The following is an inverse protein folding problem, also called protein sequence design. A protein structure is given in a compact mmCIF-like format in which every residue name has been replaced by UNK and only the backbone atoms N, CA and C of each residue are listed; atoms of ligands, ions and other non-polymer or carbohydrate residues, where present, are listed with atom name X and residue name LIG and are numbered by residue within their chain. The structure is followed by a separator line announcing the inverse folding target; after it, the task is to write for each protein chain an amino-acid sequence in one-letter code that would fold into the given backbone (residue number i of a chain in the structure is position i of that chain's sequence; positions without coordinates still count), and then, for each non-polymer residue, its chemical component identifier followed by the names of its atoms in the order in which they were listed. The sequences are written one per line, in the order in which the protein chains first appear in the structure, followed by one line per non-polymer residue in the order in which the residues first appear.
data_IF_435360003174
#
_entry.id   IF_435360003174
#
_cell.length_a   1.000
_cell.length_b   1.000
_cell.length_c   1.000
_cell.angle_alpha   90.00
_cell.angle_beta   90.00
_cell.angle_gamma   90.00
#
_symmetry.space_group_name_H-M   'P 1'
#
loop_
_entity.id
_entity.type
_entity.pdbx_description
1 polymer ?
#
# COMPACT_ATOMS: atom_id res chain seq x y z
N UNK A 1 2.89 9.64 -25.40
CA UNK A 1 3.01 9.42 -24.21
C UNK A 1 1.86 9.46 -23.12
N UNK A 2 2.21 8.40 -22.23
CA UNK A 2 1.38 8.85 -21.25
C UNK A 2 2.00 8.87 -19.91
N UNK A 3 1.35 9.38 -18.57
CA UNK A 3 2.28 9.65 -17.83
C UNK A 3 0.95 9.66 -16.50
N UNK A 4 0.99 8.43 -15.31
CA UNK A 4 0.36 8.35 -14.45
C UNK A 4 1.00 7.84 -13.40
N UNK A 5 0.32 8.81 -11.96
CA UNK A 5 1.08 8.67 -10.36
C UNK A 5 0.21 7.68 -9.85
N UNK A 6 0.44 7.14 -8.91
CA UNK A 6 -0.08 6.29 -8.20
C UNK A 6 0.23 6.57 -6.70
N UNK A 7 -0.83 7.21 -5.87
CA UNK A 7 -0.01 7.37 -4.34
C UNK A 7 0.10 6.42 -3.59
N UNK A 8 0.82 6.46 -2.51
CA UNK A 8 1.29 5.44 -1.27
C UNK A 8 0.37 5.89 -0.07
N UNK A 9 0.28 4.80 1.03
CA UNK A 9 -0.36 5.33 1.66
C UNK A 9 0.20 5.06 3.07
N UNK A 10 -0.57 5.70 4.42
CA UNK A 10 -0.22 5.26 5.33
C UNK A 10 -1.89 4.48 6.31
N UNK A 11 -1.26 2.97 6.74
CA UNK A 11 -2.11 2.25 7.28
C UNK A 11 -2.67 2.88 9.00
N UNK A 12 -3.13 2.95 9.29
CA UNK A 12 -4.02 4.15 10.63
C UNK A 12 -4.56 2.82 11.41
N UNK A 13 -5.16 1.78 11.11
CA UNK A 13 -6.01 1.02 12.21
C UNK A 13 -6.56 -0.35 11.65
N UNK A 14 -6.30 -1.36 11.48
CA UNK A 14 -6.61 -2.99 11.28
C UNK A 14 -5.48 -3.23 10.01
N UNK A 15 -4.59 -2.95 10.14
CA UNK A 15 -3.44 -3.88 9.37
C UNK A 15 -3.16 -5.02 9.19
N UNK A 16 -3.07 -6.19 8.11
CA UNK A 16 -3.09 -7.34 8.79
C UNK A 16 -4.24 -8.14 8.61
N UNK A 17 -5.15 -7.43 8.99
CA UNK A 17 -6.84 -8.04 8.91
C UNK A 17 -7.47 -8.32 7.33
N UNK A 18 -6.69 -7.33 7.04
CA UNK A 18 -6.72 -7.67 5.20
C UNK A 18 -6.27 -8.70 4.50
N UNK A 19 -5.74 -9.34 5.01
CA UNK A 19 -5.23 -10.83 4.94
C UNK A 19 -5.72 -11.67 4.16
N UNK A 20 -5.61 -12.40 3.13
CA UNK A 20 -7.17 -13.51 2.51
C UNK A 20 -7.18 -14.40 3.89
N UNK A 21 -6.06 -15.07 4.27
CA UNK A 21 -6.22 -16.30 5.64
C UNK A 21 -6.96 -15.50 6.75
N UNK A 22 -7.08 -14.36 6.66
CA UNK A 22 -7.85 -13.60 8.08
C UNK A 22 -9.62 -13.12 7.61
N UNK A 23 -9.39 -12.65 7.06
CA UNK A 23 -10.37 -11.76 6.19
C UNK A 23 -11.91 -12.78 5.48
N UNK A 24 -11.46 -13.82 5.18
CA UNK A 24 -12.27 -14.98 4.53
C UNK A 24 -12.85 -15.60 5.94
N UNK A 25 -12.91 -15.59 6.57
CA UNK A 25 -13.00 -16.45 7.96
C UNK A 25 -13.95 -15.63 8.78
N UNK A 26 -12.99 -14.24 9.15
CA UNK A 26 -13.57 -13.33 10.39
C UNK A 26 -13.79 -12.41 9.85
N UNK A 27 -13.89 -11.82 8.80
CA UNK A 27 -13.82 -10.54 8.17
C UNK A 27 -12.96 -9.66 8.19
N UNK A 28 -12.34 -8.71 7.90
CA UNK A 28 -11.17 -7.66 7.85
C UNK A 28 -12.00 -6.47 7.73
N UNK A 29 -10.93 -5.53 8.54
CA UNK A 29 -11.38 -4.12 8.89
C UNK A 29 -10.33 -3.20 8.63
N UNK A 30 -9.80 -2.36 7.74
CA UNK A 30 -8.73 -1.02 7.88
C UNK A 30 -9.30 0.39 7.58
N UNK A 31 -8.56 1.36 8.45
CA UNK A 31 -8.24 2.76 7.74
C UNK A 31 -7.49 2.82 7.36
N UNK A 32 -7.18 3.82 6.00
CA UNK A 32 -5.70 4.03 5.27
C UNK A 32 -6.25 5.05 5.27
N UNK A 33 -5.34 6.09 4.85
CA UNK A 33 -5.17 7.36 4.32
C UNK A 33 -4.13 6.97 3.23
N UNK A 34 -4.18 7.40 1.66
CA UNK A 34 -3.43 7.98 0.45
C UNK A 34 -2.71 9.54 0.81
N UNK A 35 -1.59 9.37 0.56
CA UNK A 35 -0.48 10.41 1.01
C UNK A 35 0.09 10.51 -0.32
N UNK A 36 0.51 12.20 -0.63
CA UNK A 36 1.14 12.91 -1.77
C UNK A 36 2.68 12.45 -1.82
N UNK A 37 2.50 10.93 -1.88
CA UNK A 37 4.31 10.18 -2.19
C UNK A 37 3.54 9.53 -3.03
N UNK A 38 4.04 9.05 -4.26
CA UNK A 38 3.85 8.64 -5.62
C UNK A 38 5.20 7.59 -6.05
N UNK A 39 4.07 6.51 -6.90
CA UNK A 39 4.86 5.67 -7.65
C UNK A 39 4.23 6.89 -9.06
N UNK A 40 5.46 6.52 -10.11
CA UNK A 40 4.98 7.40 -11.21
C UNK A 40 5.59 5.96 -12.56
N UNK A 41 4.27 6.00 -13.04
CA UNK A 41 4.65 4.90 -14.50
C UNK A 41 4.79 5.82 -15.85
N UNK A 42 5.38 5.85 -16.89
CA UNK A 42 5.76 6.24 -18.14
C UNK A 42 5.35 5.48 -18.98
N UNK A 43 4.44 5.88 -19.93
CA UNK A 43 4.45 4.82 -21.55
C UNK A 43 4.45 5.67 -22.37
N UNK A 44 5.70 4.69 -23.08
CA UNK A 44 5.66 5.65 -25.17
C UNK A 44 5.36 3.96 -25.95
N UNK A 45 5.48 4.76 -26.67
CA UNK A 45 5.50 3.95 -28.18
C UNK A 45 7.11 3.48 -28.25
N UNK A 46 7.53 2.56 -28.43
CA UNK A 46 8.84 1.90 -28.97
C UNK A 46 9.13 1.90 -30.65
N UNK A 47 10.52 2.09 -30.57
CA UNK A 47 11.07 2.82 -32.35
C UNK A 47 11.07 0.61 -32.93
N UNK A 48 11.07 -0.36 -32.03
CA UNK A 48 10.76 -1.20 -32.75
C UNK A 48 9.74 -2.57 -32.17
N UNK A 49 9.61 -3.75 -32.44
CA UNK A 49 8.64 -4.35 -32.43
C UNK A 49 9.07 -5.38 -30.66
N UNK A 50 9.28 -4.66 -29.81
CA UNK A 50 9.39 -5.06 -28.04
C UNK A 50 9.02 -4.51 -27.06
N UNK A 51 9.41 -5.18 -25.60
CA UNK A 51 8.62 -4.43 -24.60
C UNK A 51 10.45 -3.79 -24.22
N UNK A 52 10.53 -2.64 -23.63
CA UNK A 52 11.15 -2.23 -22.56
C UNK A 52 10.84 -1.41 -21.54
N UNK A 53 11.62 -2.29 -20.18
CA UNK A 53 11.39 -1.80 -19.11
C UNK A 53 12.34 -1.44 -18.08
N UNK A 54 12.02 -0.27 -17.54
CA UNK A 54 13.12 0.19 -16.88
C UNK A 54 12.85 1.11 -15.35
N UNK A 55 13.43 0.71 -14.65
CA UNK A 55 13.28 1.17 -12.71
C UNK A 55 14.72 2.36 -12.55
N UNK A 56 13.94 3.38 -12.08
CA UNK A 56 15.17 3.90 -11.28
C UNK A 56 15.64 3.12 -10.00
N UNK A 57 14.74 2.94 -9.32
CA UNK A 57 14.80 2.63 -7.90
C UNK A 57 15.50 1.45 -8.23
N UNK A 58 15.03 -0.02 -8.73
CA UNK A 58 16.12 -0.95 -8.84
C UNK A 58 17.53 -0.65 -9.82
N UNK A 59 17.49 0.52 -9.77
CA UNK A 59 18.72 0.45 -11.74
C UNK A 59 19.00 -0.46 -12.44
N UNK A 60 17.49 -1.19 -12.85
CA UNK A 60 17.30 -2.25 -13.76
C UNK A 60 16.55 -2.25 -14.96
N UNK A 61 17.24 -3.13 -15.73
CA UNK A 61 16.54 -3.04 -17.38
C UNK A 61 16.44 -3.77 -17.71
N UNK A 62 14.66 -4.21 -18.31
CA UNK A 62 14.68 -5.67 -19.03
C UNK A 62 14.11 -5.20 -21.08
N UNK A 63 14.49 -6.27 -21.55
CA UNK A 63 14.23 -6.15 -22.88
C UNK A 63 13.44 -6.74 -23.39
N UNK A 64 12.11 -7.40 -24.01
CA UNK A 64 11.90 -8.47 -24.87
C UNK A 64 11.69 -8.03 -25.72
N UNK A 65 11.76 -9.39 -27.15
CA UNK A 65 11.30 -9.48 -28.40
C UNK A 65 10.34 -9.62 -28.67
N UNK A 66 9.05 -9.44 -29.07
CA UNK A 66 7.60 -9.37 -29.09
C UNK A 66 7.19 -11.06 -30.08
N UNK A 67 8.22 -12.04 -30.35
CA UNK A 67 8.12 -12.94 -30.99
C UNK A 67 8.16 -14.28 -29.69
N UNK A 68 8.87 -13.52 -28.84
CA UNK A 68 9.95 -14.84 -27.38
C UNK A 68 8.38 -14.76 -26.53
N UNK A 69 8.53 -16.25 -25.63
CA UNK A 69 7.72 -15.97 -24.60
C UNK A 69 8.32 -15.22 -23.31
N UNK A 70 7.44 -14.34 -22.52
CA UNK A 70 7.93 -13.82 -20.99
C UNK A 70 8.57 -14.96 -20.63
N UNK A 71 9.91 -14.36 -20.01
CA UNK A 71 10.24 -15.04 -19.19
C UNK A 71 10.50 -14.47 -17.74
N UNK A 72 9.95 -15.66 -16.58
CA UNK A 72 9.55 -15.08 -15.57
C UNK A 72 11.14 -15.51 -14.34
N UNK A 73 11.51 -14.57 -13.77
CA UNK A 73 13.02 -15.04 -13.01
C UNK A 73 12.81 -14.05 -12.07
N UNK A 74 12.20 -13.26 -11.79
CA UNK A 74 12.26 -12.51 -10.52
C UNK A 74 12.19 -10.85 -10.75
N UNK A 75 12.58 -10.87 -12.10
CA UNK A 75 13.05 -8.79 -12.27
C UNK A 75 11.89 -8.36 -13.75
N UNK A 76 11.07 -7.60 -13.10
CA UNK A 76 9.62 -6.78 -13.69
C UNK A 76 8.58 -8.05 -13.76
N UNK A 77 8.51 -9.29 -12.87
CA UNK A 77 7.55 -10.50 -13.26
C UNK A 77 6.22 -9.26 -13.14
N UNK A 78 5.83 -8.16 -11.79
CA UNK A 78 4.28 -7.77 -11.71
C UNK A 78 4.44 -6.91 -13.15
N UNK A 79 5.40 -6.19 -13.63
CA UNK A 79 4.89 -5.43 -14.70
C UNK A 79 4.57 -6.56 -16.10
N UNK A 80 5.76 -7.23 -16.07
CA UNK A 80 5.20 -8.53 -17.15
C UNK A 80 3.91 -9.27 -17.02
N UNK A 81 3.52 -9.39 -15.88
CA UNK A 81 2.05 -10.62 -15.27
C UNK A 81 1.12 -9.29 -16.21
N UNK A 82 0.87 -7.85 -15.37
CA UNK A 82 -0.11 -7.04 -16.06
C UNK A 82 -0.44 -6.31 -17.96
N UNK A 83 1.37 -6.64 -18.33
CA UNK A 83 1.29 -6.47 -19.66
C UNK A 83 0.81 -7.16 -20.35
N UNK A 84 1.04 -8.65 -20.09
CA UNK A 84 0.52 -9.97 -20.53
C UNK A 84 -1.27 -10.14 -20.50
N UNK A 85 -1.57 -9.66 -19.06
CA UNK A 85 -2.74 -9.15 -18.51
C UNK A 85 -3.75 -8.62 -19.66
N UNK A 86 -3.08 -7.63 -20.44
CA UNK A 86 -3.64 -6.94 -21.22
C UNK A 86 -3.59 -6.99 -22.48
N UNK A 87 -2.63 -8.21 -22.76
CA UNK A 87 -2.34 -8.48 -24.47
C UNK A 87 -1.25 -7.69 -25.10
N UNK A 88 -0.46 -7.06 -24.13
CA UNK A 88 0.68 -5.52 -24.80
C UNK A 88 1.93 -6.00 -24.82
N UNK A 89 2.56 -6.92 -25.87
CA UNK A 89 3.74 -7.66 -25.45
C UNK A 89 4.57 -7.22 -26.27
N UNK A 90 4.33 -6.19 -26.88
CA UNK A 90 5.35 -5.01 -28.39
C UNK A 90 4.81 -3.85 -28.34
N UNK A 91 6.29 -3.19 -28.72
CA UNK A 91 6.15 -1.86 -29.38
C UNK A 91 5.85 -1.07 -27.94
N UNK A 92 6.31 -1.23 -26.87
CA UNK A 92 6.23 -0.81 -25.60
C UNK A 92 7.39 0.04 -24.88
N UNK A 93 7.99 0.85 -24.46
CA UNK A 93 8.75 1.61 -23.41
C UNK A 93 7.66 1.90 -22.27
N UNK A 94 8.16 0.88 -21.28
CA UNK A 94 8.09 1.40 -19.47
C UNK A 94 8.95 2.16 -18.63
N UNK A 95 9.02 3.48 -17.91
CA UNK A 95 9.84 3.80 -17.30
C UNK A 95 8.94 4.06 -15.56
N UNK A 96 9.85 3.34 -14.92
CA UNK A 96 9.12 3.39 -13.36
C UNK A 96 10.13 4.02 -12.54
N UNK A 97 9.35 4.86 -11.63
CA UNK A 97 10.13 5.72 -10.56
C UNK A 97 9.37 6.23 -9.61
N UNK A 98 10.25 5.88 -8.21
CA UNK A 98 8.95 5.99 -7.11
C UNK A 98 9.92 7.29 -6.20
N UNK A 99 8.92 7.78 -5.19
CA UNK A 99 9.92 9.17 -4.56
C UNK A 99 10.30 8.11 -3.08
N UNK A 100 9.66 7.14 -3.20
CA UNK A 100 10.16 6.43 -1.91
C UNK A 100 10.80 5.01 -2.03
N UNK A 101 11.69 4.80 -1.41
CA UNK A 101 12.38 3.40 -1.96
C UNK A 101 11.12 2.15 -1.29
N UNK A 102 11.48 1.19 -2.31
CA UNK A 102 10.45 0.07 -2.08
C UNK A 102 11.04 -0.72 -0.92
N UNK A 103 9.61 -1.49 -0.37
CA UNK A 103 10.01 -2.26 0.88
C UNK A 103 9.99 -1.82 2.06
N UNK A 104 9.34 -0.24 1.99
CA UNK A 104 9.76 0.81 2.92
C UNK A 104 8.03 0.62 4.08
N UNK A 105 7.36 -0.18 3.31
CA UNK A 105 6.01 -0.46 4.33
C UNK A 105 5.24 0.40 3.69
N UNK A 106 4.94 1.43 3.01
CA UNK A 106 4.10 2.71 2.81
C UNK A 106 3.27 2.08 0.99
N UNK A 107 3.83 0.64 0.38
CA UNK A 107 2.27 -0.10 -0.21
C UNK A 107 2.62 0.43 -1.75
N UNK A 108 4.45 0.92 -2.01
CA UNK A 108 4.68 0.70 -3.16
C UNK A 108 5.18 0.07 -4.23
N UNK A 109 4.44 -1.41 -3.98
CA UNK A 109 4.50 -2.57 -4.67
C UNK A 109 2.96 -2.31 -5.24
N UNK A 110 1.96 -1.99 -4.85
CA UNK A 110 0.50 -2.22 -5.42
C UNK A 110 0.08 -0.39 -5.48
N UNK A 111 0.90 0.38 -5.27
CA UNK A 111 0.76 1.28 -6.05
C UNK A 111 1.15 1.67 -7.40
N UNK A 112 1.98 0.70 -7.38
CA UNK A 112 2.90 0.53 -8.83
C UNK A 112 2.33 -0.37 -9.70
N UNK A 113 1.30 -1.29 -8.95
CA UNK A 113 0.59 -2.17 -9.53
C UNK A 113 -0.82 -1.59 -10.51
N UNK A 114 -1.31 -0.58 -9.50
CA UNK A 114 -2.36 0.11 -9.30
C UNK A 114 -2.05 0.97 -10.48
N UNK A 115 -0.75 1.41 -10.45
CA UNK A 115 -0.11 2.72 -11.78
C UNK A 115 -0.17 1.83 -13.09
N UNK A 116 0.12 0.93 -13.15
CA UNK A 116 0.15 0.38 -14.43
C UNK A 116 -0.91 -0.10 -15.16
N UNK A 117 -2.21 -0.76 -14.10
CA UNK A 117 -3.09 -1.65 -14.85
C UNK A 117 -3.59 0.11 -15.52
N UNK A 118 -3.72 1.40 -14.16
CA UNK A 118 -4.37 2.68 -15.21
C UNK A 118 -3.93 3.05 -16.09
N UNK A 119 -2.60 3.08 -16.41
CA UNK A 119 -1.62 3.52 -17.61
C UNK A 119 -2.01 2.25 -18.66
N UNK A 120 -2.15 1.22 -18.58
CA UNK A 120 -2.64 0.28 -19.58
C UNK A 120 -4.06 0.23 -19.75
N UNK A 121 -5.16 0.73 -18.60
CA UNK A 121 -6.35 0.85 -19.03
C UNK A 121 -6.72 1.86 -20.47
N UNK A 122 -5.94 3.18 -19.63
CA UNK A 122 -6.01 4.27 -20.64
C UNK A 122 -5.43 4.11 -22.27
N UNK A 123 -4.41 3.31 -22.20
CA UNK A 123 -3.67 3.27 -23.22
C UNK A 123 -4.27 2.29 -24.46
N UNK A 124 -5.01 1.11 -23.88
CA UNK A 124 -5.75 0.26 -24.43
C UNK A 124 -7.18 0.76 -24.84
N UNK A 125 -7.40 1.96 -24.49
CA UNK A 125 -8.68 2.91 -24.56
C UNK A 125 -10.17 1.73 -23.80
N UNK A 126 -9.66 1.47 -22.31
CA UNK A 126 -10.72 0.36 -21.60
C UNK A 126 -10.74 1.66 -20.32
N UNK A 127 -11.89 2.15 -20.41
CA UNK A 127 -12.16 2.54 -19.00
C UNK A 127 -12.33 1.77 -17.88
N UNK A 128 -11.52 1.83 -16.75
CA UNK A 128 -11.77 1.47 -15.45
C UNK A 128 -12.40 1.40 -14.47
N UNK A 129 -13.13 1.89 -13.25
CA UNK A 129 -13.35 2.74 -12.28
C UNK A 129 -12.06 2.26 -11.22
N UNK A 130 -12.05 3.33 -10.00
CA UNK A 130 -10.86 2.74 -8.99
C UNK A 130 -11.56 1.57 -8.52
N UNK A 131 -12.39 1.02 -8.52
CA UNK A 131 -12.71 -0.35 -7.38
C UNK A 131 -12.16 -1.41 -8.74
N UNK A 132 -12.33 -1.52 -9.39
CA UNK A 132 -12.01 -2.12 -10.87
C UNK A 132 -10.81 -2.29 -10.95
N UNK A 133 -10.01 -1.44 -10.91
CA UNK A 133 -8.34 -0.98 -10.53
C UNK A 133 -7.81 -1.85 -9.31
N UNK A 134 -7.89 -1.35 -8.03
CA UNK A 134 -7.95 -2.21 -7.08
C UNK A 134 -8.01 -3.73 -7.14
N UNK A 135 -9.27 -4.28 -7.54
CA UNK A 135 -9.32 -5.96 -7.41
C UNK A 135 -8.58 -6.43 -8.71
N UNK A 136 -8.24 -6.05 -9.58
CA UNK A 136 -7.36 -6.83 -10.53
C UNK A 136 -6.36 -6.31 -10.14
N UNK A 137 -5.39 -5.25 -9.64
CA UNK A 137 -4.42 -5.41 -9.13
C UNK A 137 -4.35 -6.31 -7.41
N UNK A 138 -5.25 -6.83 -6.84
CA UNK A 138 -5.28 -7.59 -5.88
C UNK A 138 -5.47 -8.65 -6.39
N UNK A 139 -5.89 -9.34 -7.70
CA UNK A 139 -5.79 -10.54 -8.29
C UNK A 139 -4.72 -10.69 -8.94
N UNK A 140 -3.69 -9.84 -9.51
CA UNK A 140 -3.17 -10.13 -9.76
C UNK A 140 -1.69 -10.72 -8.57
N UNK A 141 -1.58 -9.65 -7.74
CA UNK A 141 -0.37 -9.82 -7.07
C UNK A 141 -0.85 -10.89 -5.71
N UNK A 142 -1.76 -10.99 -5.35
CA UNK A 142 -2.07 -12.21 -4.49
C UNK A 142 -2.19 -13.37 -4.48
N UNK A 143 -3.04 -13.88 -6.08
CA UNK A 143 -3.67 -15.07 -6.44
C UNK A 143 -2.28 -15.35 -8.03
N UNK A 144 -2.65 -14.61 -9.11
CA UNK A 144 -1.55 -14.51 -9.95
C UNK A 144 -0.23 -14.81 -9.71
N UNK A 145 0.27 -14.07 -8.73
CA UNK A 145 1.67 -14.07 -8.10
C UNK A 145 2.20 -14.74 -7.19
N UNK A 146 0.68 -14.92 -6.12
CA UNK A 146 1.17 -15.54 -5.02
C UNK A 146 1.44 -14.71 -4.19
N UNK A 147 1.97 -13.20 -4.18
CA UNK A 147 2.38 -12.24 -2.78
C UNK A 147 1.56 -12.49 -1.38
N UNK A 148 2.55 -12.99 -0.45
CA UNK A 148 1.81 -12.82 1.14
C UNK A 148 1.39 -11.54 1.53
N UNK A 149 0.63 -10.76 0.54
CA UNK A 149 0.15 -9.26 1.27
C UNK A 149 -1.47 -9.30 1.22
N UNK A 150 -1.85 -8.14 1.86
CA UNK A 150 -3.28 -7.81 2.41
C UNK A 150 -3.87 -6.95 0.54
N UNK A 151 -5.22 -6.88 0.71
CA UNK A 151 -5.68 -6.17 0.06
C UNK A 151 -5.44 -4.17 0.32
N UNK A 152 -5.44 -3.81 1.19
CA UNK A 152 -5.57 -2.39 1.40
C UNK A 152 -4.88 -1.28 0.59
N UNK A 153 -3.95 -2.12 0.38
CA UNK A 153 -2.97 -1.18 -0.29
C UNK A 153 -3.29 -0.77 -1.93
N UNK A 154 -3.65 -1.92 -2.68
CA UNK A 154 -4.63 -1.73 -4.11
C UNK A 154 -5.79 -0.46 -4.40
N UNK A 155 -6.41 -0.68 -2.56
CA UNK A 155 -7.72 0.35 -2.38
C UNK A 155 -7.55 1.43 -2.15
N UNK A 156 -6.07 1.44 -1.18
CA UNK A 156 -5.98 2.97 -0.81
C UNK A 156 -4.93 3.84 -2.05
N UNK A 157 -4.28 3.15 -3.03
CA UNK A 157 -3.21 3.22 -4.41
C UNK A 157 -4.47 3.57 -5.28
N UNK A 158 -5.87 3.39 -5.45
CA UNK A 158 -6.92 3.34 -6.61
C UNK A 158 -7.81 4.38 -6.32
N UNK A 159 -7.88 4.61 -5.04
CA UNK A 159 -9.03 5.82 -4.53
C UNK A 159 -8.98 6.56 -4.21
N UNK A 160 -7.75 6.81 -3.57
CA UNK A 160 -7.02 8.06 -2.31
C UNK A 160 -7.91 8.30 -1.50
N UNK A 161 -7.62 9.09 -0.59
CA UNK A 161 -8.66 9.56 0.58
C UNK A 161 -8.21 8.62 1.78
N UNK A 162 -9.45 8.92 2.55
CA UNK A 162 -9.17 8.40 4.46
C UNK A 162 -10.51 7.59 4.09
N UNK A 163 -10.00 6.18 4.13
CA UNK A 163 -11.28 5.46 3.78
C UNK A 163 -11.31 4.34 5.37
N UNK A 164 -12.56 3.72 5.48
CA UNK A 164 -12.84 2.64 6.23
C UNK A 164 -12.90 1.15 5.14
N UNK A 165 -11.79 0.32 5.22
CA UNK A 165 -12.38 -0.85 3.79
C UNK A 165 -12.09 -1.80 5.14
N UNK A 166 -13.65 -2.73 4.60
CA UNK A 166 -14.02 -3.61 5.06
C UNK A 166 -13.98 -4.82 4.36
N UNK A 167 -13.73 -6.21 4.69
CA UNK A 167 -13.73 -7.46 3.71
C UNK A 167 -13.72 -8.47 4.14
N UNK A 168 -14.34 -8.67 2.83
CA UNK A 168 -15.53 -10.35 3.84
C UNK A 168 -15.18 -11.54 2.75
N UNK A 169 -16.12 -12.38 2.47
CA UNK A 169 -15.35 -13.77 1.67
C UNK A 169 -15.90 -13.49 0.37
N UNK A 170 -16.96 -12.57 -0.04
CA UNK A 170 -18.02 -12.09 -1.03
C UNK A 170 -17.57 -10.62 -1.74
N UNK A 171 -17.17 -9.55 -0.70
CA UNK A 171 -17.26 -8.46 -1.16
C UNK A 171 -16.32 -7.28 -0.22
N UNK A 172 -15.69 -6.38 -0.80
CA UNK A 172 -14.68 -5.35 -0.33
C UNK A 172 -15.87 -4.08 -0.38
N UNK A 173 -16.31 -3.57 1.13
CA UNK A 173 -16.85 -2.60 1.26
C UNK A 173 -16.18 -1.55 1.74
N UNK A 174 -16.16 0.05 0.58
CA UNK A 174 -15.18 1.23 0.81
C UNK A 174 -16.03 2.29 1.58
N UNK A 175 -16.23 2.52 2.59
CA UNK A 175 -16.44 4.07 3.30
C UNK A 175 -15.84 5.47 3.51
N UNK A 176 -15.88 6.37 2.59
CA UNK A 176 -14.76 7.33 2.97
C UNK A 176 -15.14 8.03 4.46
N UNK A 177 -14.26 7.94 5.45
CA UNK A 177 -14.51 8.54 6.91
C UNK A 177 -15.00 10.24 6.62
N UNK A 178 -15.83 10.53 7.60
CA UNK A 178 -16.51 11.42 7.21
C UNK A 178 -16.36 12.47 8.43
N UNK A 179 -15.26 13.23 7.61
CA UNK A 179 -14.17 13.76 9.05
C UNK A 179 -14.50 15.05 7.76
N UNK A 180 -14.65 16.21 8.69
CA UNK A 180 -14.69 18.14 8.41
C UNK A 180 -12.86 18.26 7.82
N UNK A 181 -12.79 19.33 7.09
CA UNK A 181 -12.16 19.95 6.76
C UNK A 181 -10.83 20.06 7.35
N UNK A 182 -11.08 20.68 8.73
CA UNK A 182 -10.17 21.42 9.85
C UNK A 182 -10.04 20.10 10.37
N UNK A 183 -10.74 19.05 10.73
CA UNK A 183 -10.25 17.66 11.46
C UNK A 183 -9.36 16.94 10.89
N UNK A 184 -9.40 17.08 9.29
CA UNK A 184 -8.44 16.03 8.85
C UNK A 184 -7.32 17.38 8.46
N UNK A 185 -7.14 18.38 8.39
CA UNK A 185 -6.09 19.33 8.77
C UNK A 185 -5.48 19.37 10.00
N UNK A 186 -6.19 19.12 11.07
CA UNK A 186 -5.33 18.65 12.36
C UNK A 186 -5.04 17.51 12.81
N UNK A 187 -5.25 16.28 12.00
CA UNK A 187 -4.76 14.70 12.14
C UNK A 187 -3.56 15.34 11.22
N UNK A 188 -3.68 15.89 9.85
CA UNK A 188 -2.17 16.02 9.73
C UNK A 188 -1.22 16.15 10.03
N UNK A 189 -1.49 17.37 10.87
CA UNK A 189 -0.31 18.82 11.32
C UNK A 189 0.05 17.38 12.70
N UNK A 190 -1.21 16.48 13.53
CA UNK A 190 -0.26 15.82 14.39
C UNK A 190 0.30 14.27 14.02
N UNK A 191 0.53 13.63 12.91
CA UNK A 191 1.06 12.85 12.07
C UNK A 191 2.46 13.42 11.61
N UNK A 192 3.75 12.34 11.88
CA UNK A 192 4.86 12.38 11.98
C UNK A 192 4.99 11.35 11.00
N UNK A 193 6.13 11.26 9.93
CA UNK A 193 6.45 10.44 9.58
C UNK A 193 8.08 10.50 9.24
N UNK A 194 8.86 9.06 9.77
CA UNK A 194 10.31 9.07 9.79
C UNK A 194 11.27 7.78 9.38
N UNK A 195 12.03 7.97 8.37
CA UNK A 195 12.68 6.91 7.73
C UNK A 195 13.49 6.52 8.95
N UNK A 196 13.74 5.12 8.87
CA UNK A 196 14.36 4.56 10.10
C UNK A 196 15.92 4.23 9.80
N UNK A 197 15.90 4.28 7.97
CA UNK A 197 17.20 3.96 7.23
C UNK A 197 17.46 2.81 6.99
N UNK A 198 16.52 1.68 7.18
CA UNK A 198 16.63 0.12 7.02
C UNK A 198 15.34 -0.16 6.14
N UNK A 199 15.95 -0.79 5.21
CA UNK A 199 14.44 -1.42 4.73
C UNK A 199 14.68 -3.23 4.53
N UNK A 200 13.64 -3.47 4.64
CA UNK A 200 13.88 -5.35 4.65
C UNK A 200 12.41 -6.04 4.01
N UNK A 201 13.25 -6.93 3.51
CA UNK A 201 12.04 -7.64 2.93
C UNK A 201 11.24 -8.30 3.34
N UNK A 202 9.88 -7.39 3.13
CA UNK A 202 8.72 -7.59 3.79
C UNK A 202 7.97 -9.36 3.74
N UNK A 203 8.38 -9.52 2.45
CA UNK A 203 7.45 -11.13 1.88
C UNK A 203 8.03 -12.43 3.10
N UNK A 204 9.33 -12.12 4.58
CA UNK A 204 9.69 -12.75 5.41
C UNK A 204 8.40 -13.00 6.49
N UNK A 205 8.18 -12.21 6.90
CA UNK A 205 7.12 -11.36 8.13
C UNK A 205 6.27 -12.14 7.33
N UNK A 206 5.45 -11.44 6.85
CA UNK A 206 4.27 -11.56 5.96
C UNK A 206 3.80 -13.21 5.25
N UNK A 207 4.74 -13.69 5.19
CA UNK A 207 4.33 -15.15 5.05
C UNK A 207 4.21 -15.94 6.87
N UNK A 208 5.10 -15.23 7.36
CA UNK A 208 5.39 -15.96 8.77
C UNK A 208 3.72 -15.54 9.48
N UNK A 209 3.54 -14.67 9.33
CA UNK A 209 1.91 -13.82 9.80
C UNK A 209 0.90 -14.87 8.95
N UNK A 210 1.05 -15.07 7.83
CA UNK A 210 -0.09 -15.77 6.88
C UNK A 210 -0.28 -17.31 7.10
N UNK A 211 0.72 -17.80 7.62
CA UNK A 211 0.91 -19.52 8.45
C UNK A 211 0.34 -18.84 9.58
N UNK A 212 0.41 -18.24 10.29
CA UNK A 212 0.45 -18.12 11.70
C UNK A 212 -0.61 -18.42 11.83
N UNK A 213 -1.81 -16.94 11.18
CA UNK A 213 -3.34 -16.60 10.74
C UNK A 213 -3.89 -18.20 10.25
N UNK A 214 -3.35 -18.92 9.89
CA UNK A 214 -4.10 -20.32 9.58
C UNK A 214 -4.15 -21.46 10.90
N UNK A 215 -3.47 -21.50 11.74
CA UNK A 215 -3.55 -22.03 13.13
C UNK A 215 -4.70 -21.13 14.30
N UNK A 216 -5.59 -22.60 14.35
CA UNK A 216 -6.29 -22.32 15.23
C UNK A 216 -5.89 -21.91 16.69
N UNK A 217 -5.91 -21.47 17.39
CA UNK A 217 -6.22 -20.81 18.72
C UNK A 217 -4.27 -20.43 19.07
N UNK A 218 -3.67 -19.16 18.52
CA UNK A 218 -2.57 -19.07 18.31
C UNK A 218 -2.36 -17.34 18.57
N UNK A 219 -1.08 -16.58 19.38
CA UNK A 219 -1.18 -15.61 19.79
C UNK A 219 -1.26 -14.80 18.36
N UNK A 220 -0.97 -14.61 17.23
CA UNK A 220 -0.81 -14.23 15.98
C UNK A 220 -2.52 -13.70 15.71
N UNK A 221 -3.28 -15.04 15.97
CA UNK A 221 -4.66 -14.78 15.04
C UNK A 221 -5.43 -13.65 16.53
N UNK A 222 -4.70 -14.05 17.85
CA UNK A 222 -5.53 -12.79 19.02
C UNK A 222 -5.48 -11.37 18.97
N UNK A 223 -3.84 -11.51 18.59
CA UNK A 223 -3.33 -9.70 18.33
C UNK A 223 -4.21 -9.87 17.01
N UNK A 224 -4.78 -10.34 15.63
CA UNK A 224 -5.11 -9.56 14.52
C UNK A 224 -6.94 -9.19 14.96
N UNK A 225 -7.30 -10.33 16.07
CA UNK A 225 -8.41 -9.62 16.65
C UNK A 225 -8.58 -8.80 17.40
N UNK A 226 -7.72 -8.73 18.32
CA UNK A 226 -7.31 -7.26 19.14
C UNK A 226 -7.76 -6.11 18.02
N UNK A 227 -6.64 -6.17 17.08
CA UNK A 227 -6.47 -5.33 16.30
C UNK A 227 -7.35 -4.65 15.54
N UNK A 228 -8.08 -5.87 14.71
CA UNK A 228 -9.77 -5.53 14.41
C UNK A 228 -10.74 -5.11 15.49
N UNK A 229 -10.87 -5.28 16.31
CA UNK A 229 -11.85 -4.76 17.41
C UNK A 229 -11.26 -3.41 17.85
N UNK A 230 -10.37 -2.82 17.57
CA UNK A 230 -10.06 -1.19 17.44
C UNK A 230 -10.61 -0.23 16.61
N UNK A 231 -10.79 -1.17 15.40
CA UNK A 231 -11.06 -0.20 14.13
C UNK A 231 -12.11 0.61 14.14
N UNK A 232 -13.44 0.19 14.42
CA UNK A 232 -14.67 0.82 15.24
C UNK A 232 -13.88 2.30 16.29
N UNK A 233 -13.46 2.06 16.81
CA UNK A 233 -12.59 3.31 18.23
C UNK A 233 -12.50 4.15 17.44
N UNK A 234 -10.89 3.73 16.52
CA UNK A 234 -10.46 4.60 15.93
C UNK A 234 -11.20 5.48 14.62
N UNK A 235 -12.17 4.88 14.21
CA UNK A 235 -13.43 5.26 13.21
C UNK A 235 -13.80 6.65 14.02
N UNK A 236 -14.31 6.44 15.41
CA UNK A 236 -15.22 6.89 16.25
C UNK A 236 -13.98 8.41 16.84
N UNK A 237 -13.25 8.43 16.91
CA UNK A 237 -12.01 9.29 16.86
C UNK A 237 -11.83 9.85 16.82
N UNK A 238 -11.80 9.65 15.21
CA UNK A 238 -11.42 10.41 14.15
C UNK A 238 -12.44 11.42 13.53
N UNK A 239 -13.74 10.50 13.57
CA UNK A 239 -14.95 11.48 13.19
C UNK A 239 -15.33 12.66 14.35
N UNK A 240 -14.77 12.20 15.52
CA UNK A 240 -15.43 13.20 17.00
C UNK A 240 -14.05 14.38 17.10
N UNK A 241 -12.76 14.48 16.09
CA UNK A 241 -12.05 14.95 16.28
C UNK A 241 -10.67 14.71 17.23
N UNK A 242 -10.84 13.74 17.83
CA UNK A 242 -10.28 13.27 19.54
C UNK A 242 -8.61 12.91 18.77
N UNK A 243 -7.96 13.43 18.53
CA UNK A 243 -6.72 13.01 17.83
C UNK A 243 -5.89 12.64 19.09
N UNK A 244 -5.54 12.98 20.05
CA UNK A 244 -5.09 12.23 21.18
C UNK A 244 -6.04 10.98 21.34
N UNK A 245 -6.74 10.61 21.79
CA UNK A 245 -7.46 9.24 21.95
C UNK A 245 -7.06 8.59 20.91
N UNK A 246 -7.12 8.80 19.69
CA UNK A 246 -6.37 8.24 18.33
C UNK A 246 -5.16 7.68 18.27
N UNK A 247 -4.13 8.75 18.92
CA UNK A 247 -2.67 8.52 19.51
C UNK A 247 -2.60 7.22 20.11
N UNK A 248 -3.64 7.45 21.41
CA UNK A 248 -3.35 6.32 22.35
C UNK A 248 -4.04 5.14 21.72
N UNK A 249 -4.58 5.03 21.13
CA UNK A 249 -5.04 3.69 20.22
C UNK A 249 -4.35 3.04 18.85
N UNK A 250 -3.63 3.56 18.58
CA UNK A 250 -1.98 3.87 17.53
C UNK A 250 -1.45 3.23 18.16
N UNK A 251 -0.84 3.24 20.00
CA UNK A 251 0.10 2.74 20.64
C UNK A 251 -0.41 1.31 20.83
N UNK A 252 -1.68 1.41 20.87
CA UNK A 252 -2.57 -0.17 21.36
C UNK A 252 -1.89 -0.75 20.25
N UNK A 253 -2.64 -0.56 19.25
CA UNK A 253 -2.30 -0.44 18.16
C UNK A 253 -0.67 -1.86 17.63
N UNK A 254 -0.25 -0.77 17.86
CA UNK A 254 1.72 -1.04 17.98
C UNK A 254 1.55 -2.15 18.70
N UNK A 255 1.20 -2.19 20.22
CA UNK A 255 1.94 -3.43 21.19
C UNK A 255 1.40 -4.33 20.68
N UNK A 256 -0.01 -4.85 20.13
CA UNK A 256 -0.81 -5.60 19.94
C UNK A 256 -0.05 -6.36 18.37
N UNK A 257 0.13 -5.22 17.63
CA UNK A 257 1.14 -5.97 16.44
C UNK A 257 2.20 -6.27 16.45
N UNK A 258 2.73 -6.27 17.86
CA UNK A 258 4.29 -6.77 17.93
C UNK A 258 3.89 -8.68 17.65
N UNK A 259 2.90 -9.25 18.29
CA UNK A 259 2.67 -10.55 18.72
C UNK A 259 2.34 -10.83 17.02
N UNK A 260 1.87 -10.05 16.37
CA UNK A 260 1.83 -10.10 14.89
C UNK A 260 2.74 -11.81 14.18
N UNK A 261 4.05 -11.34 14.37
CA UNK A 261 5.46 -12.15 13.80
C UNK A 261 6.28 -11.77 15.01
N UNK A 262 7.69 -12.74 14.50
CA UNK A 262 8.87 -12.37 14.98
C UNK A 262 9.71 -11.22 14.32
N UNK A 263 10.05 -10.68 14.28
CA UNK A 263 10.90 -9.41 13.75
C UNK A 263 9.88 -8.25 13.51
N UNK A 264 8.76 -8.28 13.87
CA UNK A 264 7.78 -6.95 13.24
C UNK A 264 8.70 -5.67 14.18
N UNK A 265 9.29 -6.34 15.20
CA UNK A 265 10.23 -4.91 15.97
C UNK A 265 11.73 -5.51 16.05
N UNK A 266 12.56 -5.11 16.70
CA UNK A 266 13.82 -4.99 17.20
C UNK A 266 14.05 -3.92 18.24
N UNK A 267 15.59 -4.01 18.58
CA UNK A 267 15.60 -2.98 19.54
C UNK A 267 16.02 -1.63 19.65
N UNK A 268 16.29 -1.09 18.42
CA UNK A 268 16.78 0.11 17.70
C UNK A 268 15.25 0.51 17.51
N UNK A 269 14.25 -0.05 16.91
CA UNK A 269 12.92 0.32 16.62
C UNK A 269 12.18 0.74 17.85
N UNK A 270 12.33 -0.09 18.92
CA UNK A 270 12.10 -0.42 20.34
C UNK A 270 12.53 1.31 21.09
N UNK A 271 13.54 1.08 20.78
CA UNK A 271 14.62 2.42 21.44
C UNK A 271 13.96 3.89 20.25
N UNK A 272 13.96 3.59 19.38
CA UNK A 272 13.30 5.46 18.11
C UNK A 272 11.98 5.39 18.96
N UNK A 273 10.88 4.37 19.18
CA UNK A 273 9.67 4.18 19.31
C UNK A 273 9.49 4.52 21.22
N UNK A 274 10.33 4.63 22.17
CA UNK A 274 10.40 4.96 23.40
C UNK A 274 10.76 6.21 23.92
N UNK A 275 12.18 6.91 22.24
CA UNK A 275 12.58 7.94 22.63
C UNK A 275 10.66 9.25 22.30
N UNK A 276 10.72 8.61 21.30
CA UNK A 276 9.32 9.22 20.59
C UNK A 276 8.15 10.09 21.70
N UNK A 277 7.91 8.83 22.13
CA UNK A 277 7.28 8.61 23.50
C UNK A 277 7.34 9.47 24.68
N UNK A 278 8.84 9.54 25.08
CA UNK A 278 9.13 10.27 26.09
C UNK A 278 9.45 11.97 25.77
N UNK A 279 9.45 12.43 24.21
CA UNK A 279 9.62 13.66 23.62
C UNK A 279 7.87 14.04 23.68
N UNK A 280 7.19 13.08 24.07
CA UNK A 280 5.45 13.70 24.36
C UNK A 280 4.71 12.89 23.21
N UNK A 281 5.02 12.01 22.20
CA UNK A 281 4.36 11.28 21.81
C UNK A 281 2.95 10.83 22.21
N UNK A 282 1.93 11.01 21.61
CA UNK A 282 0.73 9.92 22.27
C UNK A 282 0.94 8.80 21.74
N UNK A 283 1.50 7.86 20.34
CA UNK A 283 1.45 6.96 20.39
C UNK A 283 2.17 6.94 18.36
N UNK A 284 2.43 5.22 18.27
CA UNK A 284 2.64 5.83 16.81
C UNK A 284 3.07 4.08 16.24
N UNK A 285 3.66 3.80 14.95
CA UNK A 285 3.60 2.40 15.17
C UNK A 285 4.67 2.15 13.59
N UNK A 286 5.25 1.24 13.36
CA UNK A 286 5.83 0.62 11.95
C UNK A 286 5.08 0.81 10.94
N UNK A 287 5.26 1.48 10.14
CA UNK A 287 3.67 0.92 8.41
C UNK A 287 4.37 -0.36 8.12
N UNK A 288 3.33 -0.68 6.92
CA UNK A 288 3.51 -2.12 6.66
C UNK A 288 3.28 -3.15 7.24
N UNK A 289 4.28 -3.92 6.96
CA UNK A 289 5.04 -5.65 7.68
C UNK A 289 5.52 -5.68 9.06
N UNK A 290 6.54 -4.13 9.22
CA UNK A 290 7.25 -4.09 10.20
C UNK A 290 8.56 -4.37 9.95
N UNK A 291 9.35 -4.30 10.93
CA UNK A 291 10.56 -4.42 11.14
C UNK A 291 12.07 -3.45 10.36
N UNK A 292 10.93 -2.45 10.22
CA UNK A 292 12.05 -1.06 9.74
C UNK A 292 10.81 -0.42 8.38
N UNK A 293 11.68 0.40 7.56
CA UNK A 293 10.44 1.43 6.41
C UNK A 293 10.48 2.50 7.54
N UNK A 294 9.44 3.14 7.80
CA UNK A 294 8.61 4.60 8.41
C UNK A 294 8.15 3.89 9.48
N UNK A 295 8.30 4.69 10.22
CA UNK A 295 7.54 4.74 11.88
C UNK A 295 7.21 6.39 11.87
N UNK A 296 5.87 5.70 11.92
CA UNK A 296 4.68 6.80 12.43
C UNK A 296 4.22 7.22 13.42
N UNK A 297 4.19 8.32 13.57
CA UNK A 297 4.27 9.01 15.22
C UNK A 297 2.96 9.76 15.35
N UNK A 298 2.10 9.87 16.48
CA UNK A 298 0.82 10.41 16.15
C UNK A 298 1.55 11.84 17.79
N UNK A 299 1.35 12.82 17.87
CA UNK A 299 1.72 13.85 18.95
C UNK A 299 0.70 15.12 19.33
N UNK A 300 0.90 15.90 19.94
CA UNK A 300 0.15 16.99 20.26
C UNK A 300 0.76 18.09 19.14
N UNK A 301 0.52 19.22 18.28
CA UNK A 301 1.07 20.10 17.42
C UNK A 301 1.86 20.85 17.96
N UNK A 302 2.16 21.38 19.31
CA UNK A 302 3.25 22.01 20.38
C UNK A 302 4.17 20.71 20.52
N UNK A 303 4.40 19.54 20.27
CA UNK A 303 5.41 18.26 20.60
C UNK A 303 6.12 18.18 19.87
N UNK A 304 5.18 18.07 18.66
CA UNK A 304 6.39 18.23 16.81
C UNK A 304 7.63 18.60 17.03
N UNK A 305 7.82 19.70 17.41
CA UNK A 305 9.45 20.30 17.25
C UNK A 305 10.47 19.27 18.29
N UNK A 306 9.86 18.96 19.17
CA UNK A 306 10.28 18.10 20.48
C UNK A 306 10.94 16.67 19.79
N UNK A 307 9.56 16.22 19.16
CA UNK A 307 9.33 14.51 19.22
C UNK A 307 10.46 14.95 17.67
N UNK A 308 10.63 15.60 16.69
CA UNK A 308 11.32 15.85 15.94
C UNK A 308 13.03 15.65 15.68
N UNK A 309 13.05 16.68 17.26
CA UNK A 309 14.33 17.01 17.57
C UNK A 309 15.19 16.00 17.51
N UNK A 310 14.06 15.20 18.85
CA UNK A 310 14.86 13.87 19.36
C UNK A 310 14.75 12.62 18.56
N UNK A 311 14.18 12.57 17.86
CA UNK A 311 14.27 11.51 16.47
C UNK A 311 15.22 11.72 15.37
N UNK A 312 15.26 12.82 15.19
CA UNK A 312 16.38 13.12 14.11
C UNK A 312 17.94 12.84 14.78
N UNK A 313 18.09 13.31 16.22
CA UNK A 313 19.34 13.06 16.87
C UNK A 313 19.55 11.58 17.00
N UNK A 314 18.56 10.36 16.80
CA UNK A 314 19.28 10.22 16.27
C UNK A 314 19.24 9.10 14.69
N UNK A 315 19.26 9.43 14.27
CA UNK A 315 19.66 9.40 12.81
C UNK A 315 18.55 8.99 11.69
N UNK A 316 17.07 9.43 12.36
CA UNK A 316 15.95 9.06 11.72
C UNK A 316 15.67 10.35 10.67
N UNK A 317 15.22 10.03 9.22
CA UNK A 317 15.13 11.33 8.48
C UNK A 317 13.04 11.58 8.25
N UNK A 318 12.99 12.67 8.75
CA UNK A 318 11.75 13.23 8.36
C UNK A 318 11.33 13.24 7.03
N UNK A 319 10.13 12.47 6.82
CA UNK A 319 9.61 12.61 5.38
C UNK A 319 8.26 13.62 5.55
N UNK A 320 8.34 14.76 4.73
CA UNK A 320 6.77 15.67 4.86
C UNK A 320 5.75 14.61 3.70
N UNK A 321 4.62 14.76 4.27
CA UNK A 321 3.29 14.34 3.42
C UNK A 321 2.20 14.50 3.54
N UNK A 322 1.29 15.16 2.40
CA UNK A 322 0.05 15.54 3.05
C UNK A 322 -0.94 13.93 2.11
N UNK A 323 -2.27 14.36 2.62
CA UNK A 323 -3.12 13.39 2.28
C UNK A 323 -3.20 13.27 1.03
N UNK A 324 -3.38 12.54 0.33
CA UNK A 324 -4.05 12.30 -1.36
C UNK A 324 -5.51 11.80 -1.40
N UNK A 325 -6.45 13.06 -1.75
CA UNK A 325 -7.63 12.88 -2.31
C UNK A 325 -8.33 11.96 -3.40
N UNK A 326 -7.47 11.63 -4.44
CA UNK A 326 -7.61 11.77 -6.01
C UNK A 326 -7.63 10.03 -6.19
N UNK A 327 -6.49 9.53 -5.67
CA UNK A 327 -5.73 8.15 -6.15
C UNK A 327 -5.33 8.07 -7.25
N UNK A 328 -4.57 7.02 -8.39
CA UNK A 328 -4.30 7.01 -9.36
C UNK A 328 -5.10 7.48 -10.74
N UNK A 329 -4.20 8.39 -11.09
CA UNK A 329 -4.40 9.17 -12.32
C UNK A 329 -3.37 9.66 -13.17
N UNK A 330 -3.89 9.63 -14.75
CA UNK A 330 -2.98 10.15 -15.80
C UNK A 330 -2.72 11.78 -14.74
N UNK A 331 -1.43 12.27 -15.38
CA UNK A 331 -1.09 13.45 -15.17
C UNK A 331 -0.87 14.11 -16.17
N UNK A 332 -0.65 13.46 -17.64
CA UNK A 332 -0.49 13.68 -18.94
C UNK A 332 -0.68 12.70 -19.89
N UNK A 333 -1.66 12.52 -20.92
CA UNK A 333 -1.96 12.00 -22.17
C UNK A 333 -1.64 12.49 -23.47
N UNK A 334 -0.89 11.89 -23.98
CA UNK A 334 -0.69 12.68 -25.32
C UNK A 334 -0.93 11.80 -26.99
N UNK A 335 -2.24 11.38 -26.30
CA UNK A 335 -3.05 10.06 -27.19
C UNK A 335 -2.39 8.94 -27.79
N UNK A 336 -1.26 8.18 -26.13
CA UNK A 336 -0.89 7.07 -26.76
C UNK A 336 -2.09 5.82 -26.61
N UNK A 337 -1.98 5.06 -27.54
CA UNK A 337 -3.24 4.37 -28.42
C UNK A 337 -1.93 2.32 -28.35
N UNK A 338 -2.77 1.66 -27.32
CA UNK A 338 -2.05 0.61 -27.92
C UNK A 338 -2.90 -0.70 -28.12
N UNK A 339 -1.89 -1.32 -29.05
CA UNK A 339 -2.79 -2.40 -29.56
C UNK A 339 -3.01 -3.93 -28.46
N UNK A 340 -4.03 -4.49 -28.69
CA UNK A 340 -4.18 -5.83 -27.53
C UNK A 340 -4.00 -7.06 -28.73
N UNK A 341 -3.43 -7.66 -28.74
CA UNK A 341 -3.29 -8.64 -29.62
C UNK A 341 -3.60 -10.21 -28.97
N UNK A 342 -4.27 -10.10 -27.79
CA UNK A 342 -5.54 -11.25 -27.85
C UNK A 342 -6.61 -10.39 -27.22
N UNK A 343 -7.59 -11.28 -27.50
CA UNK A 343 -9.12 -10.92 -27.34
C UNK A 343 -9.24 -10.98 -25.44
N UNK A 344 -9.64 -9.51 -24.96
CA UNK A 344 -9.90 -9.43 -23.22
C UNK A 344 -10.79 -10.61 -22.96
N UNK A 345 -10.85 -11.50 -22.40
CA UNK A 345 -11.78 -11.98 -21.34
C UNK A 345 -12.41 -10.60 -20.20
N UNK A 346 -13.71 -10.44 -20.44
CA UNK A 346 -13.65 -9.43 -19.36
C UNK A 346 -13.57 -10.16 -18.32
N UNK A 347 -13.64 -9.43 -16.96
CA UNK A 347 -13.54 -10.41 -15.61
C UNK A 347 -14.68 -11.02 -15.27
N UNK A 348 -15.81 -11.38 -16.05
CA UNK A 348 -17.37 -12.00 -15.46
C UNK A 348 -16.89 -13.13 -14.37
N UNK A 349 -15.60 -14.04 -15.23
CA UNK A 349 -15.31 -14.89 -14.34
C UNK A 349 -14.31 -14.76 -12.79
N UNK A 350 -13.83 -13.29 -12.70
CA UNK A 350 -14.00 -12.77 -11.14
C UNK A 350 -15.13 -13.10 -10.29
N UNK A 351 -16.38 -13.12 -10.59
CA UNK A 351 -17.48 -13.20 -10.14
C UNK A 351 -18.13 -14.29 -9.67
N UNK A 352 -17.69 -15.37 -10.58
CA UNK A 352 -18.44 -16.87 -10.69
C UNK A 352 -18.24 -17.26 -8.52
N UNK A 353 -19.87 -17.53 -8.15
CA UNK A 353 -20.55 -17.64 -7.12
C UNK A 353 -19.46 -19.68 -7.18
N UNK A 354 -18.38 -19.88 -6.72
CA UNK A 354 -18.42 -21.42 -6.16
C UNK A 354 -19.47 -21.58 -5.39
N UNK A 355 -20.41 -23.04 -5.90
CA UNK A 355 -21.67 -23.28 -5.41
C UNK A 355 -21.16 -23.50 -3.98
#
# INVERSE_FOLDING_TARGET
MLIVRSPLRISLAGGGTDLPEYYRQFGGAVINTAIDRYVYVFLKTNAYDGLDFASSDFQSFFRHWGDLPLTWNGEFDMPKMIFNHFGVLRGVRLFIASEIPPGTGLGSSSSLAVGLIKALSIACNRQMNPRDLAELASHIEIEAMSAPIGKQDQYAAALGGLNLIEFSHQKTVISPLGIDRETSFHLQRCLLLFYTGQSRSANGILQEQRRASRETCNPTLDALHRVKAMVPEVKRCLEAGDIKQFGHLLHENWTAKKDFAPGITNAAIDDHYQCALQAGAYGGKITGAGGGGFLLICCDESARIKVTEALEARGLVRVGFHFDEIGAHALLNCGLLLTSHHRWREPESLFVSVP
#
